data_IF_312874336127
#
_entry.id   IF_312874336127
#
_cell.length_a   1.000
_cell.length_b   1.000
_cell.length_c   1.000
_cell.angle_alpha   90.00
_cell.angle_beta   90.00
_cell.angle_gamma   90.00
#
_symmetry.space_group_name_H-M   'P 1'
#
loop_
_entity.id
_entity.type
_entity.pdbx_description
1 polymer ?
#
# COMPACT_ATOMS: atom_id res chain seq x y z
N UNK A 1 14.83 -10.65 -6.54
CA UNK A 1 13.63 -10.31 -7.42
C UNK A 1 12.75 -10.33 -6.39
N UNK A 2 11.58 -9.75 -6.78
CA UNK A 2 10.28 -9.39 -5.68
C UNK A 2 9.37 -9.77 -6.23
N UNK A 3 9.01 -11.39 -6.44
CA UNK A 3 8.14 -12.43 -6.76
C UNK A 3 6.93 -11.88 -6.07
N UNK A 4 5.97 -11.52 -6.90
CA UNK A 4 4.51 -11.23 -6.46
C UNK A 4 3.64 -11.84 -5.82
N UNK A 5 3.93 -12.31 -4.55
CA UNK A 5 3.07 -12.81 -3.62
C UNK A 5 1.82 -12.73 -4.20
N UNK A 6 1.38 -13.62 -3.75
CA UNK A 6 -0.17 -14.24 -3.77
C UNK A 6 -1.08 -13.45 -2.54
N UNK A 7 -0.59 -12.58 -2.42
CA UNK A 7 -1.17 -11.80 -1.53
C UNK A 7 -2.34 -10.90 -1.96
N UNK A 8 -3.55 -10.31 -1.01
CA UNK A 8 -4.87 -10.10 -0.93
C UNK A 8 -4.68 -8.67 -1.81
N UNK A 9 -3.41 -8.12 -2.13
CA UNK A 9 -3.31 -6.72 -2.65
C UNK A 9 -3.34 -6.21 -4.04
N UNK A 10 -3.37 -7.49 -4.81
CA UNK A 10 -4.24 -6.61 -6.37
C UNK A 10 -4.54 -6.34 -7.22
N UNK A 11 -5.59 -6.67 -5.53
CA UNK A 11 -7.02 -7.15 -6.13
C UNK A 11 -8.56 -5.95 -5.81
N UNK A 12 -8.37 -4.82 -4.78
CA UNK A 12 -9.26 -4.72 -4.16
C UNK A 12 -9.65 -3.48 -4.15
N UNK A 13 -10.61 -2.52 -4.46
CA UNK A 13 -10.51 -1.57 -3.40
C UNK A 13 -11.14 -2.05 -2.04
N UNK A 14 -10.61 -2.48 -1.09
CA UNK A 14 -11.22 -2.77 0.17
C UNK A 14 -11.40 -1.45 1.01
N UNK A 15 -12.73 -1.30 1.10
CA UNK A 15 -12.92 0.13 1.83
C UNK A 15 -13.90 1.05 1.18
N UNK A 16 -13.89 0.90 -0.26
CA UNK A 16 -14.09 2.33 -1.07
C UNK A 16 -15.94 2.33 -1.26
N UNK A 17 -16.20 1.21 -0.76
CA UNK A 17 -18.27 0.95 -0.60
C UNK A 17 -18.86 0.21 0.02
N UNK A 18 -19.54 0.30 1.27
CA UNK A 18 -20.81 0.05 1.79
C UNK A 18 -21.88 1.23 0.95
N UNK A 19 -22.24 -0.10 -0.32
CA UNK A 19 -23.56 0.89 -1.11
C UNK A 19 -24.06 -0.40 -1.76
N UNK A 20 -25.77 -0.26 -1.54
CA UNK A 20 -26.37 -0.53 -2.46
C UNK A 20 -26.56 -0.10 -4.00
N UNK A 21 -26.76 -0.66 -4.91
CA UNK A 21 -26.69 -0.83 -6.28
C UNK A 21 -28.01 0.37 -6.81
N UNK A 22 -27.27 1.02 -7.40
CA UNK A 22 -27.64 1.67 -8.61
C UNK A 22 -26.68 2.98 -9.19
N UNK A 23 -26.16 2.59 -10.54
CA UNK A 23 -25.17 3.46 -11.49
C UNK A 23 -24.70 2.98 -12.06
N UNK A 24 -23.68 3.23 -13.38
CA UNK A 24 -22.54 2.74 -14.11
C UNK A 24 -21.23 2.97 -13.55
N UNK A 25 -20.95 3.95 -12.52
CA UNK A 25 -19.75 4.29 -11.74
C UNK A 25 -20.03 4.97 -10.77
N UNK A 26 -21.18 4.40 -9.68
CA UNK A 26 -21.56 5.20 -8.26
C UNK A 26 -20.61 4.52 -7.06
N UNK A 27 -19.68 5.37 -6.80
CA UNK A 27 -18.91 4.86 -5.37
C UNK A 27 -19.57 5.72 -4.36
N UNK A 28 -20.68 4.88 -3.54
CA UNK A 28 -21.30 6.15 -2.55
C UNK A 28 -20.57 5.55 -0.83
N UNK A 29 -20.05 6.54 -1.14
CA UNK A 29 -19.12 6.54 0.59
C UNK A 29 -20.20 6.67 1.85
N UNK A 30 -20.50 5.80 2.66
CA UNK A 30 -21.41 6.56 3.96
C UNK A 30 -19.51 6.55 4.94
N UNK A 31 -20.21 7.58 5.59
CA UNK A 31 -19.59 7.75 6.89
C UNK A 31 -20.38 7.87 7.99
N UNK A 32 -19.89 7.50 8.83
CA UNK A 32 -18.62 6.31 9.31
C UNK A 32 -18.41 5.02 8.50
N UNK A 33 -17.15 4.99 8.77
CA UNK A 33 -16.83 3.14 8.49
C UNK A 33 -16.59 2.56 9.27
N UNK A 34 -17.67 2.68 10.01
CA UNK A 34 -18.08 1.55 10.97
C UNK A 34 -19.22 0.53 10.42
N UNK A 35 -19.00 -0.45 11.39
CA UNK A 35 -19.84 -1.94 10.49
C UNK A 35 -19.76 -2.82 9.67
N UNK A 36 -20.57 -3.37 8.96
CA UNK A 36 -20.36 -4.92 8.21
C UNK A 36 -21.02 -4.64 6.82
N UNK A 37 -20.15 -5.01 5.86
CA UNK A 37 -20.51 -5.35 4.47
C UNK A 37 -19.50 -6.16 3.53
N UNK A 38 -20.19 -6.04 2.10
CA UNK A 38 -19.75 -6.93 1.28
C UNK A 38 -18.48 -5.82 0.91
N UNK A 39 -17.12 -6.14 0.91
CA UNK A 39 -15.86 -5.45 0.12
C UNK A 39 -16.25 -5.13 -1.41
N UNK A 40 -16.28 -4.34 -1.71
CA UNK A 40 -16.75 -4.09 -2.95
C UNK A 40 -15.53 -4.17 -4.21
N UNK A 41 -15.13 -4.77 -5.04
CA UNK A 41 -14.46 -4.62 -6.08
C UNK A 41 -13.98 -3.87 -7.16
N UNK A 42 -13.12 -2.73 -7.30
CA UNK A 42 -13.10 -2.23 -8.58
C UNK A 42 -13.41 -3.56 -10.11
N UNK A 43 -14.50 -3.18 -10.24
CA UNK A 43 -14.87 -3.81 -12.09
C UNK A 43 -15.50 -2.93 -12.79
N UNK A 44 -15.10 -3.30 -13.96
CA UNK A 44 -15.99 -2.88 -15.04
C UNK A 44 -15.92 -4.62 -16.06
N UNK A 45 -17.68 -4.61 -16.33
CA UNK A 45 -18.44 -5.36 -16.95
C UNK A 45 -18.02 -6.89 -15.89
N UNK A 46 -18.27 -6.49 -15.40
CA UNK A 46 -17.77 -8.13 -14.12
C UNK A 46 -15.92 -8.05 -13.99
N UNK A 47 -15.16 -7.97 -15.11
CA UNK A 47 -13.77 -7.83 -14.84
C UNK A 47 -12.92 -7.23 -14.03
N UNK A 48 -11.51 -7.14 -13.57
CA UNK A 48 -11.19 -6.28 -13.09
C UNK A 48 -11.03 -4.92 -13.72
N UNK A 49 -10.81 -3.80 -12.83
CA UNK A 49 -10.78 -2.26 -13.97
C UNK A 49 -9.40 -1.78 -13.19
N UNK A 50 -8.54 -1.96 -14.06
CA UNK A 50 -7.44 -1.34 -13.47
C UNK A 50 -6.81 0.13 -13.72
N UNK A 51 -5.79 0.54 -12.79
CA UNK A 51 -5.62 2.30 -13.09
C UNK A 51 -4.94 1.96 -14.64
N UNK A 52 -4.43 1.24 -14.88
CA UNK A 52 -3.77 1.42 -16.28
C UNK A 52 -4.83 0.90 -17.69
N UNK A 53 -6.15 0.00 -17.16
CA UNK A 53 -6.99 0.25 -18.04
C UNK A 53 -7.86 1.54 -17.96
N UNK A 54 -8.20 2.18 -17.16
CA UNK A 54 -8.55 3.43 -17.25
C UNK A 54 -8.26 4.38 -17.27
N UNK A 55 -7.12 4.51 -17.01
CA UNK A 55 -6.00 5.73 -17.62
C UNK A 55 -5.54 6.03 -18.56
N UNK A 56 -4.53 4.79 -19.15
CA UNK A 56 -3.26 4.75 -19.97
C UNK A 56 -4.28 4.17 -20.98
N UNK A 57 -5.42 3.34 -21.39
CA UNK A 57 -5.56 2.97 -22.64
C UNK A 57 -6.39 4.29 -23.03
N UNK A 58 -6.56 5.10 -22.82
CA UNK A 58 -7.44 6.26 -23.04
C UNK A 58 -6.20 7.02 -24.29
N UNK A 59 -4.94 7.36 -23.55
CA UNK A 59 -3.98 8.01 -23.63
C UNK A 59 -2.69 7.15 -24.85
N UNK A 60 -2.75 6.28 -24.76
CA UNK A 60 -1.92 5.09 -25.47
C UNK A 60 -1.41 6.10 -27.09
N UNK A 61 -2.19 6.95 -27.86
CA UNK A 61 -1.87 7.27 -28.47
C UNK A 61 -0.64 8.56 -28.30
N UNK A 62 -1.13 8.84 -27.33
CA UNK A 62 0.17 10.17 -26.92
C UNK A 62 1.24 10.02 -26.53
N UNK A 63 0.94 8.70 -25.48
CA UNK A 63 2.39 8.63 -24.19
C UNK A 63 3.12 7.32 -24.90
N UNK A 64 4.64 7.43 -24.68
CA UNK A 64 4.86 6.23 -25.10
C UNK A 64 5.26 5.20 -23.54
N UNK A 65 4.78 3.91 -23.93
CA UNK A 65 5.05 2.78 -22.74
C UNK A 65 6.18 1.98 -22.74
N UNK A 66 6.92 1.89 -22.52
CA UNK A 66 7.82 1.27 -22.24
C UNK A 66 7.69 0.06 -21.11
N UNK A 67 7.20 -1.55 -21.24
CA UNK A 67 7.27 -2.46 -20.63
C UNK A 67 8.79 -3.18 -20.54
N UNK A 68 8.83 -3.70 -19.39
CA UNK A 68 9.68 -4.58 -19.23
C UNK A 68 11.10 -3.94 -19.01
N UNK A 69 10.75 -2.52 -18.76
CA UNK A 69 12.06 -1.51 -18.50
C UNK A 69 11.93 -0.95 -17.05
N UNK A 70 13.67 -1.73 -16.79
CA UNK A 70 13.97 -0.92 -15.14
C UNK A 70 14.68 0.17 -15.61
N UNK A 71 13.92 1.12 -14.59
CA UNK A 71 14.90 2.14 -13.86
C UNK A 71 16.25 1.67 -13.20
N UNK A 72 17.02 2.19 -13.27
CA UNK A 72 18.37 1.97 -12.24
C UNK A 72 18.72 2.81 -11.87
N UNK A 73 18.94 4.47 -12.29
CA UNK A 73 18.73 5.75 -11.28
C UNK A 73 18.62 6.68 -12.13
N UNK A 74 17.84 8.04 -11.49
CA UNK A 74 17.69 9.14 -11.50
C UNK A 74 18.97 9.90 -12.08
N UNK A 75 19.02 10.51 -13.05
CA UNK A 75 20.66 11.08 -14.02
C UNK A 75 20.23 12.86 -13.29
N UNK A 76 21.05 13.62 -13.11
CA UNK A 76 21.81 14.56 -12.71
C UNK A 76 22.57 15.27 -13.65
N UNK A 77 21.78 16.75 -13.33
CA UNK A 77 23.22 17.93 -14.26
C UNK A 77 23.64 18.44 -13.07
N UNK A 78 24.50 18.84 -12.18
CA UNK A 78 24.54 19.97 -11.32
C UNK A 78 23.64 19.16 -10.29
N UNK A 79 22.36 20.15 -9.91
CA UNK A 79 21.06 19.91 -8.86
C UNK A 79 19.97 19.50 -9.50
N UNK A 80 19.89 19.61 -11.39
CA UNK A 80 18.53 19.38 -11.83
C UNK A 80 18.96 18.29 -12.26
N UNK A 81 17.48 17.97 -12.45
CA UNK A 81 17.62 15.89 -13.14
C UNK A 81 16.90 16.64 -14.35
N UNK A 82 17.53 15.31 -15.26
CA UNK A 82 17.76 15.78 -16.74
C UNK A 82 17.23 14.18 -17.05
N UNK A 83 17.03 13.05 -16.88
CA UNK A 83 16.20 12.40 -16.76
C UNK A 83 16.67 10.36 -16.14
N UNK A 84 16.59 9.86 -16.77
CA UNK A 84 16.69 8.50 -16.13
C UNK A 84 17.76 7.33 -16.45
N UNK A 85 18.38 6.73 -15.72
CA UNK A 85 19.39 5.49 -16.55
C UNK A 85 19.07 4.22 -16.52
N UNK A 86 18.19 3.30 -17.14
CA UNK A 86 17.89 2.20 -17.04
C UNK A 86 19.28 0.96 -16.94
N UNK A 87 18.25 -0.23 -16.92
CA UNK A 87 19.39 -0.72 -16.16
C UNK A 87 20.32 -1.41 -17.66
N UNK A 88 19.72 -0.96 -18.77
CA UNK A 88 20.56 -1.74 -20.25
C UNK A 88 21.83 -0.90 -19.79
N UNK A 89 21.99 0.40 -19.61
CA UNK A 89 22.93 1.80 -19.33
C UNK A 89 21.88 3.23 -20.75
N UNK A 90 20.83 2.43 -20.78
CA UNK A 90 20.27 3.55 -21.73
C UNK A 90 20.00 4.81 -21.14
N UNK A 91 20.37 6.06 -21.55
CA UNK A 91 19.71 7.15 -20.94
C UNK A 91 18.32 7.76 -21.37
N UNK A 92 17.42 7.76 -20.71
CA UNK A 92 16.14 8.34 -21.76
C UNK A 92 16.24 10.23 -20.93
N UNK A 93 16.62 10.91 -21.35
CA UNK A 93 16.37 12.64 -21.09
C UNK A 93 14.64 12.87 -21.00
N UNK A 94 14.79 14.02 -19.67
CA UNK A 94 13.49 14.34 -19.60
C UNK A 94 13.70 15.87 -18.51
N UNK A 95 13.11 16.71 -19.17
CA UNK A 95 12.71 17.94 -18.35
C UNK A 95 12.26 17.86 -16.95
N UNK A 96 11.57 16.82 -16.76
CA UNK A 96 11.31 16.47 -15.46
C UNK A 96 10.80 15.11 -15.69
N UNK A 97 11.08 14.27 -13.81
CA UNK A 97 10.79 12.92 -13.59
C UNK A 97 10.06 12.95 -12.28
N UNK A 98 9.15 12.35 -12.91
CA UNK A 98 8.10 11.68 -12.09
C UNK A 98 8.35 10.29 -11.21
N UNK A 99 8.25 10.30 -10.18
CA UNK A 99 9.31 8.82 -9.43
C UNK A 99 7.33 7.85 -9.14
N UNK A 100 7.03 6.79 -9.50
CA UNK A 100 5.86 6.18 -9.61
C UNK A 100 6.39 4.96 -9.01
N UNK A 101 6.91 4.56 -8.70
CA UNK A 101 7.38 3.29 -8.42
C UNK A 101 7.28 2.49 -6.97
N UNK A 102 6.09 3.26 -5.99
CA UNK A 102 5.37 2.90 -4.98
C UNK A 102 6.46 2.76 -3.58
N UNK A 103 5.70 2.64 -2.61
CA UNK A 103 6.13 2.56 -1.37
C UNK A 103 7.52 2.09 -1.08
N UNK A 104 8.27 1.18 -1.50
CA UNK A 104 9.24 0.12 -1.23
C UNK A 104 10.03 0.96 -1.95
N UNK A 105 9.70 0.63 -3.52
CA UNK A 105 10.89 1.27 -4.59
C UNK A 105 11.09 2.73 -5.07
N UNK A 106 10.54 3.61 -4.49
CA UNK A 106 10.37 4.69 -4.59
C UNK A 106 11.41 5.27 -3.92
N UNK A 107 11.53 5.47 -2.43
CA UNK A 107 12.50 5.66 -1.66
C UNK A 107 14.11 5.01 -2.28
N UNK A 108 14.19 3.33 -2.65
CA UNK A 108 15.15 2.58 -3.09
C UNK A 108 15.24 3.01 -4.37
N UNK A 109 14.76 4.02 -4.83
CA UNK A 109 15.48 4.20 -6.26
C UNK A 109 15.93 5.87 -5.75
N UNK A 110 15.55 6.27 -5.07
CA UNK A 110 15.97 7.61 -4.79
C UNK A 110 17.39 7.35 -3.83
N UNK A 111 17.43 7.03 -3.06
CA UNK A 111 18.89 6.36 -2.57
C UNK A 111 19.76 5.78 -3.18
N UNK A 112 19.72 5.07 -4.36
CA UNK A 112 20.37 4.30 -5.17
C UNK A 112 20.59 5.63 -6.27
N UNK A 113 20.00 6.40 -6.84
CA UNK A 113 20.10 7.69 -7.47
C UNK A 113 21.37 8.69 -6.64
N UNK A 114 21.93 8.71 -5.68
CA UNK A 114 22.83 9.08 -4.84
C UNK A 114 21.72 10.36 -3.80
N UNK A 115 20.61 10.35 -3.76
CA UNK A 115 19.82 11.60 -3.13
C UNK A 115 20.03 10.85 -1.08
N UNK A 116 20.68 12.29 -0.90
CA UNK A 116 20.46 12.47 0.43
C UNK A 116 19.30 13.31 1.15
N UNK A 117 18.59 12.76 0.84
CA UNK A 117 16.85 14.22 1.36
C UNK A 117 16.51 13.50 2.52
N UNK A 118 16.49 14.49 3.98
CA UNK A 118 16.18 14.16 5.23
C UNK A 118 14.80 13.62 5.22
N UNK A 119 15.01 12.54 5.75
CA UNK A 119 13.32 11.69 6.32
C UNK A 119 13.51 10.43 5.11
N UNK A 120 14.27 10.75 3.82
CA UNK A 120 14.70 9.22 2.63
C UNK A 120 14.30 8.27 3.78
N UNK A 121 13.07 7.24 3.49
CA UNK A 121 12.95 5.57 3.65
C UNK A 121 12.31 6.04 4.83
N UNK A 122 12.04 6.93 5.79
CA UNK A 122 11.52 6.60 6.75
C UNK A 122 9.79 6.65 6.74
N UNK A 123 9.72 6.19 8.17
CA UNK A 123 7.74 6.15 7.73
C UNK A 123 7.50 5.45 7.23
N UNK A 124 7.78 4.37 6.92
CA UNK A 124 7.47 3.27 6.10
C UNK A 124 6.36 2.47 7.22
N UNK A 125 5.06 2.63 6.40
CA UNK A 125 4.07 1.56 6.92
C UNK A 125 2.98 0.42 6.24
N UNK A 126 2.73 -0.35 6.70
CA UNK A 126 1.54 -0.67 6.40
C UNK A 126 0.71 -1.22 7.26
N UNK A 127 -0.68 -2.12 7.09
CA UNK A 127 -1.32 -2.52 7.86
C UNK A 127 -0.93 -3.73 8.81
N UNK A 128 -0.48 -3.62 9.95
CA UNK A 128 -0.49 -5.16 10.86
C UNK A 128 -1.59 -5.75 10.45
N UNK A 129 -1.84 -7.43 10.34
CA UNK A 129 -2.38 -8.30 10.36
C UNK A 129 -2.27 -9.67 10.77
N UNK A 130 -3.04 -10.18 11.29
CA UNK A 130 -2.65 -11.69 11.40
C UNK A 130 -3.63 -12.75 10.78
N UNK A 131 -3.64 -13.26 9.78
CA UNK A 131 -4.77 -14.37 9.04
C UNK A 131 -4.97 -15.94 10.46
N UNK A 132 -5.99 -16.15 10.81
CA UNK A 132 -6.99 -17.13 11.51
C UNK A 132 -7.23 -17.65 10.40
N UNK A 133 -7.04 -18.91 10.29
CA UNK A 133 -7.46 -19.68 9.11
C UNK A 133 -8.34 -21.55 9.92
N UNK A 134 -8.91 -21.66 9.30
CA UNK A 134 -10.11 -22.78 9.39
C UNK A 134 -10.47 -23.62 8.21
N UNK A 135 -10.57 -24.89 8.08
CA UNK A 135 -10.76 -25.37 6.74
C UNK A 135 -12.52 -25.18 6.22
N UNK A 136 -12.68 -25.11 4.95
CA UNK A 136 -13.55 -24.78 4.38
C UNK A 136 -14.46 -25.29 3.89
N UNK A 137 -15.79 -25.21 5.00
CA UNK A 137 -17.14 -26.27 4.54
C UNK A 137 -18.73 -26.06 3.76
N UNK A 138 -18.13 -25.41 2.55
CA UNK A 138 -18.79 -25.32 1.56
C UNK A 138 -18.82 -24.16 1.01
N UNK A 139 -18.10 -22.82 1.92
CA UNK A 139 -18.82 -21.85 1.31
C UNK A 139 -17.63 -21.31 -0.17
N UNK A 140 -18.37 -20.36 -0.67
CA UNK A 140 -17.94 -20.20 -1.57
C UNK A 140 -16.73 -19.39 -2.13
N UNK A 141 -15.85 -19.27 -3.16
CA UNK A 141 -14.52 -18.63 -3.19
C UNK A 141 -14.36 -17.04 -3.81
N UNK A 142 -15.97 -16.41 -3.78
CA UNK A 142 -16.00 -15.60 -4.04
C UNK A 142 -16.41 -14.66 -2.75
N UNK A 143 -16.52 -15.26 -1.59
CA UNK A 143 -16.60 -14.40 0.03
C UNK A 143 -15.82 -13.75 0.46
N UNK A 144 -16.33 -12.78 0.08
CA UNK A 144 -15.25 -11.53 0.86
C UNK A 144 -16.15 -10.63 1.82
N UNK A 145 -16.01 -10.58 2.64
CA UNK A 145 -17.10 -9.66 4.11
C UNK A 145 -15.91 -8.99 4.67
N UNK A 146 -16.05 -7.65 5.06
CA UNK A 146 -15.72 -7.01 5.84
C UNK A 146 -16.47 -6.09 6.81
N UNK A 147 -15.72 -6.37 8.51
CA UNK A 147 -15.93 -5.58 9.64
C UNK A 147 -15.15 -4.60 10.34
N UNK A 148 -15.92 -3.55 10.22
CA UNK A 148 -15.03 -2.43 11.52
C UNK A 148 -15.44 -2.12 12.42
N UNK A 149 -14.64 -1.78 13.17
CA UNK A 149 -14.69 -0.99 14.79
C UNK A 149 -13.55 -0.58 15.52
N UNK A 150 -13.81 0.13 15.83
CA UNK A 150 -12.18 0.39 16.94
C UNK A 150 -11.08 0.92 16.35
N UNK A 151 -11.01 1.32 14.78
CA UNK A 151 -10.06 0.87 14.46
C UNK A 151 -8.93 -0.54 13.58
N UNK A 152 -9.74 -1.14 13.66
CA UNK A 152 -9.45 -2.54 13.18
C UNK A 152 -10.90 -2.98 11.93
N UNK A 153 -10.14 -3.91 11.36
CA UNK A 153 -10.81 -4.14 9.90
C UNK A 153 -10.50 -5.78 9.88
N UNK A 154 -11.44 -6.45 10.17
CA UNK A 154 -11.60 -7.72 9.93
C UNK A 154 -12.31 -8.17 8.68
N UNK A 155 -11.01 -8.92 7.71
CA UNK A 155 -11.88 -9.39 6.27
C UNK A 155 -11.64 -10.95 6.37
N UNK A 156 -13.21 -11.11 6.00
CA UNK A 156 -13.09 -13.31 5.94
C UNK A 156 -13.01 -13.34 4.07
N UNK A 157 -12.14 -14.11 3.92
CA UNK A 157 -12.10 -14.79 2.81
C UNK A 157 -11.88 -16.34 2.54
N UNK A 158 -12.22 -16.67 1.77
CA UNK A 158 -11.93 -18.15 1.22
C UNK A 158 -10.95 -18.51 0.37
N UNK A 159 -10.04 -18.95 0.77
CA UNK A 159 -8.49 -18.93 0.01
C UNK A 159 -8.38 -20.60 -0.54
N UNK A 160 -8.84 -20.90 -1.35
CA UNK A 160 -8.29 -22.55 -2.20
C UNK A 160 -9.40 -22.98 -1.00
N UNK A 161 -8.43 -24.56 -0.15
CA UNK A 161 -9.87 -25.21 0.47
C UNK A 161 -10.17 -24.42 2.15
N UNK A 162 -9.41 -23.18 2.13
CA UNK A 162 -9.53 -23.06 3.64
C UNK A 162 -10.10 -21.50 3.76
N UNK A 163 -10.34 -20.94 4.60
CA UNK A 163 -11.35 -19.63 5.38
C UNK A 163 -10.21 -18.96 6.17
N UNK A 164 -10.01 -17.98 5.56
CA UNK A 164 -8.70 -16.37 6.20
C UNK A 164 -9.76 -15.63 6.91
N UNK A 165 -9.86 -15.52 8.21
CA UNK A 165 -10.27 -14.13 9.01
C UNK A 165 -9.20 -13.40 9.62
N UNK A 166 -9.06 -12.33 8.79
CA UNK A 166 -7.75 -11.07 8.62
C UNK A 166 -8.53 -10.20 9.94
N UNK A 167 -8.17 -9.88 11.32
CA UNK A 167 -8.17 -8.38 11.54
C UNK A 167 -6.58 -7.90 11.00
N UNK A 168 -6.99 -6.66 10.98
CA UNK A 168 -5.95 -5.83 10.61
C UNK A 168 -5.63 -4.24 11.26
N UNK A 169 -5.07 -3.95 11.75
CA UNK A 169 -4.85 -2.31 12.45
C UNK A 169 -4.97 -1.60 10.86
N UNK A 170 -5.99 -0.72 11.12
CA UNK A 170 -6.27 0.70 9.75
C UNK A 170 -5.42 1.48 10.78
N UNK A 171 -4.92 2.18 11.81
CA UNK A 171 -4.47 3.06 12.01
C UNK A 171 -3.22 2.69 13.01
N UNK A 172 -2.42 2.01 12.30
CA UNK A 172 -0.77 1.61 12.94
C UNK A 172 -0.37 2.89 13.52
N UNK A 173 0.13 2.96 15.01
CA UNK A 173 1.34 4.25 14.82
C UNK A 173 2.66 3.90 15.02
N UNK A 174 3.09 2.40 15.17
CA UNK A 174 4.55 1.93 14.69
C UNK A 174 4.83 2.06 12.98
N UNK A 175 6.28 2.60 12.87
CA UNK A 175 6.48 3.25 11.62
C UNK A 175 8.25 2.30 11.46
N UNK A 176 8.04 1.62 10.55
CA UNK A 176 9.43 1.19 9.35
C UNK A 176 10.54 2.05 9.15
N UNK A 177 11.51 1.32 8.55
CA UNK A 177 12.22 2.30 7.78
C UNK A 177 13.05 1.59 6.20
N UNK A 178 13.42 2.27 5.82
CA UNK A 178 14.03 1.54 4.33
C UNK A 178 15.34 2.09 4.30
N UNK A 179 16.31 1.54 4.56
CA UNK A 179 17.76 2.27 4.59
C UNK A 179 18.81 0.67 4.58
N UNK A 180 20.15 1.11 4.66
CA UNK A 180 21.38 -0.04 4.48
C UNK A 180 21.53 -0.91 6.02
N UNK A 181 21.14 -1.87 5.81
CA UNK A 181 21.40 -2.38 6.99
C UNK A 181 23.15 -2.95 7.46
N UNK A 182 23.47 -3.80 8.63
CA UNK A 182 24.50 -3.81 9.31
C UNK A 182 25.73 -3.87 7.96
N UNK A 183 25.44 -4.72 6.78
CA UNK A 183 26.10 -5.11 5.56
C UNK A 183 26.35 -4.40 4.74
N UNK A 184 25.23 -3.17 4.50
CA UNK A 184 25.37 -2.22 3.49
C UNK A 184 24.25 -2.55 2.76
N UNK A 185 23.57 -3.40 2.55
CA UNK A 185 22.51 -3.92 1.76
C UNK A 185 21.14 -3.24 2.41
N UNK A 186 20.09 -2.53 1.44
CA UNK A 186 18.96 -1.77 1.64
C UNK A 186 18.48 -2.40 1.61
N UNK A 187 17.21 -2.28 2.62
CA UNK A 187 16.42 -3.33 3.00
C UNK A 187 15.12 -3.28 3.63
N UNK A 188 13.76 -3.16 3.43
CA UNK A 188 12.58 -2.69 4.33
C UNK A 188 12.19 -3.15 5.35
N UNK A 189 12.59 -2.41 6.58
CA UNK A 189 11.99 -3.06 8.07
C UNK A 189 11.00 -1.78 8.69
N UNK A 190 9.45 -2.97 8.09
CA UNK A 190 8.44 -2.55 8.58
C UNK A 190 8.05 -2.30 10.10
N UNK A 191 8.75 -2.90 11.05
CA UNK A 191 8.43 -2.54 12.67
C UNK A 191 7.11 -2.47 12.77
N UNK A 192 6.65 -4.05 12.38
CA UNK A 192 4.94 -4.10 12.77
C UNK A 192 4.97 -3.85 14.28
N UNK A 193 3.62 -3.31 14.76
CA UNK A 193 3.19 -3.57 16.01
C UNK A 193 4.56 -3.23 16.80
N UNK A 194 5.53 -2.76 16.91
CA UNK A 194 6.21 -2.40 17.81
C UNK A 194 5.86 -1.16 18.78
N UNK A 195 5.17 -0.28 18.64
CA UNK A 195 4.50 0.19 19.67
C UNK A 195 3.48 -0.68 20.57
N UNK A 196 3.24 -0.72 21.85
CA UNK A 196 2.49 -1.47 22.85
C UNK A 196 0.82 -1.01 22.51
N UNK A 197 0.42 0.42 22.41
CA UNK A 197 -0.59 0.38 21.56
C UNK A 197 -1.29 -0.59 20.46
N UNK A 198 -0.34 -0.59 19.99
CA UNK A 198 -0.04 -1.20 18.00
C UNK A 198 -0.82 -3.04 18.37
N UNK A 199 0.42 -3.50 19.52
CA UNK A 199 0.35 -4.77 20.09
C UNK A 199 -1.02 -4.90 20.50
N UNK A 200 -1.14 -4.36 21.77
CA UNK A 200 -2.87 -4.20 22.35
C UNK A 200 -4.13 -4.62 21.36
N UNK A 201 -3.90 -3.04 20.81
CA UNK A 201 -5.18 -3.41 19.79
C UNK A 201 -5.53 -4.43 18.87
N UNK A 202 -4.31 -4.68 18.20
CA UNK A 202 -4.12 -6.04 17.22
C UNK A 202 -4.46 -7.21 18.07
N UNK A 203 -3.90 -7.49 19.07
CA UNK A 203 -3.95 -8.50 20.40
C UNK A 203 -5.53 -8.82 20.62
N UNK A 204 -5.99 -7.83 21.02
CA UNK A 204 -7.46 -7.63 21.64
C UNK A 204 -8.43 -8.22 20.28
N UNK A 205 -8.00 -7.49 18.96
CA UNK A 205 -8.61 -7.56 17.98
C UNK A 205 -8.80 -9.10 17.85
N UNK A 206 -7.59 -9.98 17.63
CA UNK A 206 -7.31 -11.70 17.14
C UNK A 206 -7.84 -12.04 18.48
N UNK A 207 -8.00 -11.85 19.51
CA UNK A 207 -8.51 -12.99 20.48
C UNK A 207 -9.72 -12.95 20.54
N UNK A 208 -10.34 -11.63 20.34
CA UNK A 208 -12.12 -11.36 19.72
C UNK A 208 -12.37 -12.53 18.53
N UNK A 209 -11.85 -12.27 17.60
CA UNK A 209 -12.21 -12.84 16.03
C UNK A 209 -11.52 -14.54 16.50
N UNK A 210 -10.62 -14.90 17.33
CA UNK A 210 -10.78 -16.28 17.72
C UNK A 210 -11.47 -16.70 18.27
N UNK A 211 -12.20 -15.92 19.47
CA UNK A 211 -13.27 -16.64 20.33
C UNK A 211 -14.77 -16.61 19.60
N UNK A 212 -15.16 -15.93 18.61
CA UNK A 212 -16.25 -15.22 17.58
C UNK A 212 -16.42 -17.13 16.64
N UNK A 213 -14.54 -17.82 16.84
CA UNK A 213 -14.79 -19.07 15.92
C UNK A 213 -13.98 -20.41 16.42
N UNK A 214 -14.10 -20.07 17.77
CA UNK A 214 -13.50 -20.88 18.62
C UNK A 214 -14.26 -22.33 18.25
N UNK A 215 -15.17 -22.28 17.66
CA UNK A 215 -15.81 -24.09 17.14
C UNK A 215 -15.63 -24.47 16.27
N UNK A 216 -14.58 -23.89 14.93
CA UNK A 216 -13.61 -24.01 14.32
C UNK A 216 -12.43 -25.50 14.14
N UNK A 217 -12.78 -26.46 13.91
CA UNK A 217 -11.34 -26.93 14.07
C UNK A 217 -9.56 -26.72 13.45
N UNK A 218 -9.15 -26.09 14.22
CA UNK A 218 -7.53 -25.89 13.18
C UNK A 218 -6.73 -24.39 12.96
N UNK A 219 -8.14 -23.64 14.09
CA UNK A 219 -7.76 -22.54 14.10
C UNK A 219 -6.33 -22.12 15.03
N UNK A 220 -5.37 -21.78 14.69
CA UNK A 220 -4.38 -21.12 15.27
C UNK A 220 -5.05 -19.91 16.30
N UNK A 221 -4.53 -19.78 18.11
CA UNK A 221 -4.92 -18.71 18.73
C UNK A 221 -4.04 -18.29 19.68
N UNK A 222 -3.70 -17.11 20.38
CA UNK A 222 -3.13 -16.60 21.39
C UNK A 222 -3.50 -17.73 22.21
N UNK A 223 -1.85 -18.49 22.84
CA UNK A 223 -1.45 -19.06 24.10
C UNK A 223 -1.77 -18.51 25.43
N UNK A 224 -2.20 -18.70 26.16
CA UNK A 224 -2.88 -17.80 27.77
C UNK A 224 -1.30 -17.55 28.23
N UNK A 225 -0.62 -16.16 29.11
CA UNK A 225 0.15 -15.93 29.32
C UNK A 225 1.48 -15.74 28.15
N UNK A 226 1.30 -16.36 27.05
CA UNK A 226 2.42 -15.91 26.09
C UNK A 226 1.58 -14.90 24.43
N UNK A 227 0.45 -14.43 24.68
CA UNK A 227 -0.01 -13.53 23.54
C UNK A 227 0.48 -12.83 22.67
N UNK A 228 1.66 -12.00 23.59
CA UNK A 228 2.47 -11.01 23.20
C UNK A 228 3.37 -11.56 22.14
N UNK A 229 4.14 -12.74 22.58
CA UNK A 229 5.12 -13.65 21.99
C UNK A 229 4.46 -14.18 21.00
N UNK A 230 3.44 -14.82 20.81
CA UNK A 230 2.48 -15.24 19.82
C UNK A 230 2.39 -14.32 18.81
N UNK A 231 1.93 -13.42 18.61
CA UNK A 231 1.48 -11.86 17.46
C UNK A 231 2.88 -11.75 16.81
N UNK A 232 4.06 -11.80 17.99
CA UNK A 232 5.15 -11.49 17.26
C UNK A 232 5.46 -12.36 16.21
N UNK A 233 5.38 -13.67 16.85
CA UNK A 233 6.15 -15.04 16.12
C UNK A 233 4.98 -14.78 14.76
N UNK A 234 3.47 -14.71 14.80
CA UNK A 234 2.96 -14.67 13.65
C UNK A 234 2.90 -13.49 12.95
N UNK A 235 3.05 -12.23 13.13
CA UNK A 235 3.66 -11.29 12.47
C UNK A 235 4.64 -11.13 11.58
N UNK A 236 5.98 -11.59 11.94
CA UNK A 236 7.36 -12.49 11.36
C UNK A 236 6.99 -13.19 10.53
N UNK A 237 5.82 -14.44 10.50
CA UNK A 237 5.39 -15.42 9.81
C UNK A 237 4.75 -14.98 8.63
N UNK A 238 3.79 -13.85 8.79
CA UNK A 238 3.13 -13.59 7.77
C UNK A 238 3.91 -12.60 6.91
N UNK A 239 4.29 -13.61 5.81
CA UNK A 239 4.34 -12.98 4.12
C UNK A 239 3.45 -12.99 3.40
N UNK A 240 3.17 -12.10 2.23
CA UNK A 240 3.56 -10.63 2.39
C UNK A 240 2.47 -10.14 3.94
N UNK A 241 3.03 -8.88 4.07
CA UNK A 241 2.12 -7.83 4.85
C UNK A 241 0.81 -7.49 3.98
N UNK A 242 0.14 -6.97 4.98
CA UNK A 242 -1.03 -6.70 3.92
C UNK A 242 -1.16 -5.87 2.61
N UNK A 243 0.26 -5.46 2.64
CA UNK A 243 -0.07 -4.97 0.81
C UNK A 243 -0.39 -3.52 0.15
N UNK A 244 -0.71 -2.91 1.91
CA UNK A 244 -0.61 -1.10 1.68
C UNK A 244 0.38 -0.49 2.01
N UNK A 245 2.02 -1.44 1.92
CA UNK A 245 2.78 -0.28 2.21
C UNK A 245 2.91 1.21 1.93
N UNK A 246 2.88 2.23 2.45
CA UNK A 246 2.72 3.82 2.26
C UNK A 246 4.32 4.33 3.15
N UNK A 247 4.50 5.49 3.09
CA UNK A 247 5.56 6.27 3.05
C UNK A 247 6.81 6.27 3.07
N UNK A 248 7.70 6.28 3.07
CA UNK A 248 8.95 6.60 2.86
C UNK A 248 9.83 7.42 1.71
N UNK A 249 8.70 8.51 1.03
CA UNK A 249 9.13 9.84 0.47
C UNK A 249 8.05 10.93 1.11
N UNK A 250 7.51 11.06 2.89
CA UNK A 250 6.84 11.67 2.79
C UNK A 250 6.42 12.54 2.71
N UNK A 251 5.43 13.53 2.44
CA UNK A 251 5.03 14.35 2.18
C UNK A 251 5.05 15.61 3.14
N UNK A 252 5.85 16.83 3.34
CA UNK A 252 5.98 17.79 4.72
C UNK A 252 7.83 17.34 4.83
N UNK A 253 8.02 15.92 5.15
CA UNK A 253 9.60 15.77 5.08
C UNK A 253 10.74 15.48 4.49
N UNK A 254 10.27 14.71 3.37
CA UNK A 254 10.78 14.01 2.00
C UNK A 254 10.62 15.39 0.61
N UNK A 255 9.28 15.48 0.27
CA UNK A 255 8.29 16.00 -0.58
C UNK A 255 7.65 17.25 -0.17
N UNK A 256 7.54 18.37 -0.93
CA UNK A 256 6.89 19.36 -1.22
C UNK A 256 5.44 19.12 -0.86
N UNK A 257 3.96 20.00 -1.00
CA UNK A 257 2.91 19.70 -1.39
C UNK A 257 2.56 19.74 -2.94
N UNK A 258 3.49 19.48 -3.79
CA UNK A 258 3.39 19.52 -4.68
C UNK A 258 4.27 18.22 -4.97
N UNK A 259 4.70 17.28 -4.30
CA UNK A 259 4.93 16.13 -4.72
C UNK A 259 6.38 16.01 -5.14
N UNK A 260 6.94 17.44 -5.24
CA UNK A 260 8.65 17.88 -5.47
C UNK A 260 9.81 16.87 -3.97
N UNK A 261 10.44 16.54 -5.04
CA UNK A 261 11.71 16.17 -3.71
C UNK A 261 12.28 16.86 -3.50
N UNK A 262 12.21 17.35 -2.42
CA UNK A 262 13.35 18.87 -1.17
C UNK A 262 14.61 19.08 -1.82
N UNK A 263 15.08 19.84 -2.47
CA UNK A 263 16.62 20.00 -2.76
C UNK A 263 17.29 19.64 -4.23
N UNK A 264 16.00 18.86 -4.54
CA UNK A 264 16.13 18.26 -6.27
C UNK A 264 15.16 19.50 -7.39
N UNK A 265 15.86 20.13 -7.87
CA UNK A 265 15.27 20.44 -9.51
C UNK A 265 14.56 19.29 -10.24
N UNK A 266 13.42 19.44 -10.67
CA UNK A 266 12.45 19.09 -11.49
C UNK A 266 12.47 17.60 -11.19
N UNK A 267 12.32 17.05 -10.12
CA UNK A 267 12.30 15.74 -9.39
C UNK A 267 11.24 15.53 -8.52
N UNK A 268 10.22 14.46 -8.79
CA UNK A 268 9.23 14.71 -7.94
C UNK A 268 8.55 13.24 -7.66
N UNK A 269 7.57 13.09 -6.98
CA UNK A 269 7.12 11.48 -6.30
C UNK A 269 5.33 11.39 -5.83
N UNK A 270 4.92 10.67 -7.12
CA UNK A 270 3.60 10.28 -6.97
C UNK A 270 2.76 9.24 -6.58
N UNK A 271 2.84 8.83 -5.71
CA UNK A 271 2.80 7.47 -5.51
C UNK A 271 2.18 7.37 -3.60
N UNK A 272 2.18 6.16 -3.48
CA UNK A 272 1.87 6.07 -1.45
C UNK A 272 3.13 6.05 -0.77
N UNK A 273 4.29 6.11 -1.27
CA UNK A 273 5.15 6.82 -0.54
C UNK A 273 5.27 8.47 -0.05
N UNK A 274 4.45 8.98 -0.23
CA UNK A 274 4.05 10.51 -0.20
C UNK A 274 3.04 10.55 1.49
N UNK A 275 2.08 9.66 1.37
CA UNK A 275 1.47 9.62 2.37
C UNK A 275 2.69 9.72 3.72
N UNK A 276 2.15 10.92 4.63
CA UNK A 276 3.20 10.90 5.84
C UNK A 276 2.55 9.82 7.45
N UNK A 277 1.39 9.12 6.94
CA UNK A 277 0.74 8.27 7.86
C UNK A 277 0.02 7.49 7.09
N UNK A 278 -0.06 6.34 7.25
CA UNK A 278 -0.92 5.20 6.14
C UNK A 278 -2.41 5.72 6.34
N UNK A 279 -3.26 6.06 5.12
CA UNK A 279 -4.64 6.05 5.07
C UNK A 279 -5.61 4.89 5.84
N UNK A 280 -6.37 5.26 6.79
CA UNK A 280 -7.28 3.98 7.13
C UNK A 280 -8.13 2.97 6.46
N UNK A 281 -7.45 2.81 5.33
CA UNK A 281 -8.56 2.17 4.30
C UNK A 281 -7.69 1.66 3.60
N UNK A 282 -7.59 0.79 2.73
CA UNK A 282 -7.05 0.54 1.62
C UNK A 282 -6.33 1.78 0.29
N UNK A 283 -5.09 1.75 0.24
CA UNK A 283 -4.34 3.04 -0.18
C UNK A 283 -4.46 2.88 -1.72
N UNK A 284 -5.00 2.12 -2.40
CA UNK A 284 -5.52 2.54 -3.67
C UNK A 284 -6.17 3.36 -3.81
N UNK A 285 -7.29 3.91 -3.91
CA UNK A 285 -8.08 4.52 -4.02
C UNK A 285 -7.38 6.14 -3.66
N UNK A 286 -7.21 5.76 -2.08
CA UNK A 286 -6.33 7.23 -1.66
C UNK A 286 -5.15 7.48 -2.60
N UNK A 287 -4.54 6.52 -3.25
CA UNK A 287 -3.08 6.76 -4.27
C UNK A 287 -3.44 7.53 -5.00
N UNK A 288 -4.59 6.55 -5.78
CA UNK A 288 -5.27 7.39 -7.30
C UNK A 288 -5.87 8.81 -6.95
N UNK A 289 -6.72 9.05 -5.85
CA UNK A 289 -6.77 10.36 -5.89
C UNK A 289 -5.71 11.54 -5.44
N UNK A 290 -4.61 10.98 -4.78
CA UNK A 290 -3.93 11.85 -4.69
C UNK A 290 -3.03 12.00 -5.93
N UNK A 291 -3.22 11.15 -6.84
CA UNK A 291 -2.38 11.75 -8.35
C UNK A 291 -3.41 12.47 -8.84
N UNK A 292 -4.71 12.30 -8.94
CA UNK A 292 -5.68 13.17 -9.70
C UNK A 292 -5.27 15.13 -8.56
N UNK A 293 -4.80 14.85 -8.05
CA UNK A 293 -5.02 16.08 -6.78
C UNK A 293 -3.44 16.71 -7.40
N UNK A 294 -2.59 16.18 -7.55
CA UNK A 294 -1.40 16.48 -7.56
C UNK A 294 -1.38 16.68 -8.86
N UNK A 295 -1.91 16.14 -9.88
CA UNK A 295 -2.05 16.27 -11.64
C UNK A 295 -2.90 17.98 -11.66
N UNK A 296 -3.90 18.01 -11.21
CA UNK A 296 -4.93 19.42 -11.19
C UNK A 296 -3.97 20.24 -10.32
N UNK A 297 -3.60 20.21 -9.40
CA UNK A 297 -1.96 21.51 -8.77
C UNK A 297 -0.58 21.43 -9.70
N UNK A 298 -0.59 21.01 -10.56
CA UNK A 298 0.28 20.73 -11.26
C UNK A 298 0.38 21.93 -12.49
N UNK A 299 -0.92 21.56 -13.48
CA UNK A 299 -1.37 22.54 -14.36
C UNK A 299 -1.53 23.99 -13.42
N UNK A 300 -2.28 24.04 -12.38
CA UNK A 300 -2.62 25.37 -11.49
C UNK A 300 -1.24 25.99 -11.26
N UNK A 301 -0.51 25.53 -11.15
CA UNK A 301 1.04 25.74 -10.69
C UNK A 301 1.95 26.28 -12.12
N UNK A 302 1.31 25.72 -13.11
CA UNK A 302 2.12 26.06 -14.19
C UNK A 302 3.31 24.93 -14.73
N UNK A 303 3.16 24.03 -13.75
CA UNK A 303 4.12 22.97 -13.66
C UNK A 303 4.01 22.17 -15.49
N UNK A 304 2.87 21.89 -15.84
CA UNK A 304 2.85 21.49 -16.58
C UNK A 304 1.86 22.43 -17.69
N UNK A 305 1.99 22.32 -18.83
CA UNK A 305 1.14 22.55 -20.15
C UNK A 305 0.06 22.01 -20.15
N UNK A 306 -1.30 22.97 -20.17
CA UNK A 306 -2.54 22.22 -20.49
C UNK A 306 -2.88 21.19 -21.69
#
# INVERSE_FOLDING_TARGET
>A
SYTAGSGLGGGSAINAGLASSTGPFFLQHRLPVEGEGINQRVRRNGSRASVAEVYLNALRSKVEIRSSTKVERVVMNDARTCGVELNSGEIVEADRVVVCTGALMSPLLLMKSGFAVEGLGRRLQDHPSVALRYSNDGLPSSTLTAHRAGGVQVIETVVGDEVWVVPALMRPTSTGVIGANDDGEIEAQFRLCQNAGDQELLLAAVTKVAADHARREGIDVPRPGREGEWLMDRLASTTPVYSHATGGCCMGEVTDRLGRVKGIENLFVADSSVFPAIPSVNPMIPTVQLAETLSDRWRDAGLVSG
#
